data_IF_106453094127
#
_entry.id   IF_106453094127
#
_cell.length_a   1.000
_cell.length_b   1.000
_cell.length_c   1.000
_cell.angle_alpha   90.00
_cell.angle_beta   90.00
_cell.angle_gamma   90.00
#
_symmetry.space_group_name_H-M   'P 1'
#
loop_
_entity.id
_entity.type
_entity.pdbx_description
1 polymer ?
#
# COMPACT_ATOMS: atom_id res chain seq x y z
N UNK A 1 -1.87 11.56 -18.96
CA UNK A 1 -1.59 12.04 -17.48
C UNK A 1 -0.56 13.61 -17.67
N UNK A 2 -0.93 14.44 -17.18
CA UNK A 2 -0.51 16.05 -17.33
C UNK A 2 1.05 16.02 -16.73
N UNK A 3 1.93 16.51 -16.59
CA UNK A 3 3.10 16.75 -16.57
C UNK A 3 3.19 16.71 -14.90
N UNK A 4 1.73 17.54 -14.43
CA UNK A 4 1.98 17.83 -12.63
C UNK A 4 1.20 16.80 -12.28
N UNK A 5 0.94 15.88 -12.57
CA UNK A 5 0.25 14.67 -12.27
C UNK A 5 1.64 13.34 -12.43
N UNK A 6 2.57 13.41 -13.25
CA UNK A 6 4.07 12.86 -13.18
C UNK A 6 5.00 13.24 -12.03
N UNK A 7 4.62 14.54 -11.64
CA UNK A 7 5.84 15.40 -10.70
C UNK A 7 5.05 14.34 -9.43
N UNK A 8 3.64 14.35 -9.04
CA UNK A 8 3.50 13.65 -8.12
C UNK A 8 3.27 12.15 -8.10
N UNK A 9 3.94 11.64 -9.23
CA UNK A 9 3.96 9.80 -9.28
C UNK A 9 5.51 9.74 -9.45
N UNK A 10 6.47 10.61 -9.60
CA UNK A 10 7.96 10.15 -9.49
C UNK A 10 8.93 9.90 -8.45
N UNK A 11 7.83 10.19 -7.15
CA UNK A 11 8.37 9.76 -5.90
C UNK A 11 7.93 8.16 -5.85
N UNK A 12 7.54 8.12 -6.11
CA UNK A 12 6.89 6.52 -6.13
C UNK A 12 7.17 5.73 -6.93
N UNK A 13 7.51 6.08 -8.34
CA UNK A 13 8.21 5.33 -9.61
C UNK A 13 10.02 4.84 -9.35
N UNK A 14 10.40 6.16 -8.44
CA UNK A 14 12.09 6.45 -7.52
C UNK A 14 11.72 5.36 -6.84
N UNK A 15 10.69 5.44 -5.82
CA UNK A 15 10.53 4.08 -5.08
C UNK A 15 10.29 2.69 -5.13
N UNK A 16 10.00 2.41 -6.11
CA UNK A 16 9.45 1.30 -6.83
C UNK A 16 8.33 0.88 -6.17
N UNK A 17 7.23 2.00 -5.51
CA UNK A 17 6.23 1.77 -4.92
C UNK A 17 5.31 2.38 -5.57
N UNK A 18 5.18 2.27 -6.99
CA UNK A 18 4.17 3.00 -8.59
C UNK A 18 3.15 1.59 -8.46
N UNK A 19 2.05 2.09 -8.12
CA UNK A 19 0.81 0.73 -8.21
C UNK A 19 0.86 0.34 -9.61
N UNK A 20 0.41 -1.16 -9.33
CA UNK A 20 0.05 -1.91 -11.17
C UNK A 20 -1.00 -1.12 -12.09
N UNK A 21 -2.01 -0.03 -11.49
CA UNK A 21 -2.58 0.36 -11.87
C UNK A 21 -2.25 1.31 -13.07
N UNK A 22 -1.39 2.54 -12.00
CA UNK A 22 -0.13 3.83 -12.51
C UNK A 22 0.95 3.05 -13.26
N UNK A 23 1.04 2.77 -12.88
CA UNK A 23 2.24 1.92 -13.96
C UNK A 23 2.76 2.46 -15.73
N UNK A 24 1.42 1.52 -16.32
CA UNK A 24 1.30 2.28 -17.80
C UNK A 24 0.85 3.47 -18.06
N UNK A 25 0.19 4.16 -17.34
CA UNK A 25 0.50 5.56 -17.51
C UNK A 25 1.38 6.35 -17.16
N UNK A 26 2.13 6.07 -15.87
CA UNK A 26 3.53 6.85 -16.14
C UNK A 26 4.41 6.51 -17.43
N UNK A 27 4.29 5.44 -17.72
CA UNK A 27 5.40 4.89 -18.42
C UNK A 27 4.79 5.12 -20.18
N UNK A 28 3.29 5.56 -20.40
CA UNK A 28 2.96 6.44 -21.56
C UNK A 28 3.23 7.67 -21.48
N UNK A 29 3.34 8.26 -20.33
CA UNK A 29 3.57 9.73 -20.40
C UNK A 29 4.96 9.68 -21.08
N UNK A 30 6.24 9.09 -19.82
CA UNK A 30 7.45 9.15 -20.66
C UNK A 30 7.55 9.02 -22.05
N UNK A 31 7.01 8.19 -22.75
CA UNK A 31 6.97 8.05 -24.28
C UNK A 31 6.87 8.83 -24.92
N UNK A 32 5.46 9.84 -24.37
CA UNK A 32 5.03 11.36 -25.12
C UNK A 32 5.81 12.48 -24.45
N UNK A 33 6.50 12.94 -23.73
CA UNK A 33 6.87 13.69 -23.42
C UNK A 33 8.42 14.14 -22.59
N UNK A 34 8.91 14.55 -23.45
CA UNK A 34 10.79 14.38 -23.62
C UNK A 34 11.02 15.12 -22.32
N UNK A 35 10.61 16.09 -21.88
CA UNK A 35 10.97 16.73 -20.53
C UNK A 35 11.06 16.44 -19.55
N UNK A 36 10.30 15.32 -18.69
CA UNK A 36 9.68 14.25 -17.83
C UNK A 36 10.58 13.56 -17.97
N UNK A 37 10.70 12.74 -19.51
CA UNK A 37 11.58 11.51 -19.62
C UNK A 37 12.87 12.43 -18.91
N UNK A 38 13.68 13.49 -19.32
CA UNK A 38 14.78 13.86 -19.15
C UNK A 38 14.93 13.94 -17.43
N UNK A 39 13.97 14.41 -16.36
CA UNK A 39 13.86 14.81 -15.56
C UNK A 39 13.48 13.21 -14.84
N UNK A 40 13.46 12.24 -15.15
CA UNK A 40 13.28 10.98 -14.79
C UNK A 40 14.50 10.25 -14.48
N UNK A 41 14.98 10.46 -15.43
CA UNK A 41 16.57 9.80 -16.33
C UNK A 41 17.41 10.76 -15.34
N UNK A 42 17.50 11.54 -15.08
CA UNK A 42 17.94 12.26 -14.31
C UNK A 42 18.06 12.19 -12.61
N UNK A 43 16.76 12.31 -12.33
CA UNK A 43 16.66 11.68 -10.77
C UNK A 43 17.10 10.19 -10.26
N UNK A 44 16.17 9.05 -11.81
CA UNK A 44 17.09 7.98 -11.09
C UNK A 44 18.55 7.56 -11.73
N UNK A 45 19.43 8.20 -12.02
CA UNK A 45 20.57 8.27 -11.92
C UNK A 45 21.40 9.08 -10.69
N UNK A 46 20.79 9.78 -9.88
CA UNK A 46 20.93 10.81 -8.80
C UNK A 46 20.74 9.57 -7.55
N UNK A 47 19.52 8.75 -7.35
CA UNK A 47 18.89 7.67 -7.02
C UNK A 47 19.96 6.70 -6.71
N UNK A 48 20.25 6.52 -8.02
CA UNK A 48 21.29 5.19 -8.09
C UNK A 48 23.04 5.34 -7.46
N UNK A 49 23.67 6.65 -7.88
CA UNK A 49 24.66 6.99 -7.46
C UNK A 49 24.35 6.61 -6.16
N UNK A 50 23.03 7.51 -5.13
CA UNK A 50 23.26 7.36 -3.67
C UNK A 50 22.97 6.20 -3.49
N UNK A 51 22.62 5.28 -3.78
CA UNK A 51 22.51 4.04 -3.54
C UNK A 51 24.03 3.42 -3.70
N UNK A 52 24.72 3.40 -4.56
CA UNK A 52 26.02 3.22 -4.47
C UNK A 52 26.86 3.77 -3.40
N UNK A 53 26.81 4.72 -2.74
CA UNK A 53 27.57 5.10 -1.80
C UNK A 53 27.85 4.36 -0.82
N UNK A 54 28.87 4.04 0.11
CA UNK A 54 28.63 3.12 0.98
C UNK A 54 27.56 4.17 2.19
N UNK A 55 26.60 2.70 2.30
CA UNK A 55 25.70 3.16 3.66
C UNK A 55 26.33 3.67 4.74
N UNK A 56 26.15 4.95 5.36
CA UNK A 56 25.89 5.21 6.34
C UNK A 56 27.28 4.28 7.22
N UNK A 57 28.53 4.90 7.09
CA UNK A 57 29.39 3.84 8.15
C UNK A 57 28.57 4.26 9.79
N UNK A 58 28.35 3.08 10.20
CA UNK A 58 27.72 2.47 11.73
C UNK A 58 29.01 3.27 12.35
N UNK A 59 28.98 5.06 12.44
CA UNK A 59 30.18 5.83 13.19
C UNK A 59 29.89 5.31 14.89
N UNK A 60 30.34 4.26 15.26
CA UNK A 60 29.73 4.05 16.58
C UNK A 60 30.81 5.15 17.68
N UNK A 61 29.44 5.59 18.38
CA UNK A 61 29.34 6.88 18.84
C UNK A 61 30.63 6.43 20.59
N UNK A 62 30.96 6.30 21.00
CA UNK A 62 32.03 6.11 22.01
C UNK A 62 32.25 7.53 23.09
N UNK A 63 31.85 7.27 24.14
CA UNK A 63 32.14 8.60 25.15
C UNK A 63 33.52 7.79 25.86
N UNK A 64 34.72 8.76 25.92
CA UNK A 64 35.90 8.62 26.51
C UNK A 64 35.95 9.92 27.47
N UNK A 65 35.55 9.54 28.54
CA UNK A 65 35.12 10.91 29.60
C UNK A 65 34.21 11.63 29.52
N UNK A 66 34.85 13.29 29.27
CA UNK A 66 33.63 14.39 28.51
C UNK A 66 33.96 14.23 27.15
N UNK A 67 34.43 13.58 26.17
CA UNK A 67 34.91 13.24 24.93
C UNK A 67 33.41 12.60 23.98
N UNK A 68 32.88 12.61 22.89
CA UNK A 68 32.40 11.84 21.90
C UNK A 68 33.36 11.37 21.24
N UNK A 69 34.12 10.67 21.19
CA UNK A 69 34.53 10.13 19.85
C UNK A 69 34.02 9.16 19.14
N UNK A 70 33.99 9.94 17.76
CA UNK A 70 33.47 8.72 16.93
C UNK A 70 34.22 8.05 16.39
N UNK A 71 34.35 6.83 15.90
CA UNK A 71 35.16 5.40 15.69
C UNK A 71 34.47 4.90 14.35
N UNK A 72 35.50 5.21 13.25
CA UNK A 72 34.80 4.40 12.21
C UNK A 72 35.24 3.29 12.09
N UNK A 73 36.02 2.64 12.69
CA UNK A 73 36.30 0.89 12.74
C UNK A 73 34.33 0.62 12.58
N UNK A 74 34.63 -0.74 11.72
CA UNK A 74 33.04 -1.61 11.50
C UNK A 74 33.32 -1.96 13.06
N UNK A 75 31.99 -1.82 13.45
CA UNK A 75 31.22 -2.77 14.15
C UNK A 75 32.07 -4.23 14.12
N UNK A 76 33.11 -4.97 14.98
CA UNK A 76 33.49 -5.98 14.57
C UNK A 76 32.38 -6.93 14.72
N UNK A 77 31.86 -7.69 13.16
CA UNK A 77 31.04 -8.75 13.50
C UNK A 77 30.71 -9.18 14.82
N UNK A 78 30.04 -9.56 15.73
CA UNK A 78 29.54 -10.23 16.95
C UNK A 78 30.22 -11.48 15.98
N UNK A 79 31.21 -12.00 16.28
CA UNK A 79 31.76 -13.62 16.22
C UNK A 79 30.95 -14.23 17.41
N UNK A 80 29.43 -14.11 16.98
CA UNK A 80 28.72 -15.50 17.70
C UNK A 80 29.29 -16.79 17.72
N UNK A 81 29.68 -17.04 19.03
CA UNK A 81 30.37 -18.41 19.28
C UNK A 81 29.68 -19.52 18.69
N UNK A 82 30.27 -20.37 17.96
CA UNK A 82 29.87 -21.50 17.12
C UNK A 82 28.53 -22.34 18.25
N UNK A 83 28.53 -22.36 19.04
CA UNK A 83 27.65 -23.06 20.06
C UNK A 83 25.78 -22.52 20.00
N UNK A 84 26.26 -21.00 20.21
CA UNK A 84 25.11 -20.13 19.76
C UNK A 84 24.21 -19.87 18.67
N UNK A 85 24.75 -20.26 17.55
CA UNK A 85 24.69 -20.84 16.43
C UNK A 85 23.89 -22.09 16.01
N UNK A 86 24.10 -23.50 16.75
CA UNK A 86 23.87 -24.41 17.05
C UNK A 86 22.13 -24.21 17.58
N UNK A 87 22.23 -23.74 18.80
CA UNK A 87 21.17 -23.67 19.73
C UNK A 87 19.85 -22.66 19.46
N UNK A 88 20.60 -21.35 18.33
CA UNK A 88 19.31 -20.41 17.60
C UNK A 88 17.84 -21.40 17.13
N UNK A 89 18.76 -22.08 15.89
CA UNK A 89 17.83 -23.24 14.85
C UNK A 89 16.51 -23.98 15.49
N UNK A 90 16.88 -24.37 16.65
CA UNK A 90 16.11 -25.43 17.20
C UNK A 90 14.66 -24.57 18.00
N UNK A 91 15.34 -23.26 18.20
CA UNK A 91 13.73 -22.41 18.50
C UNK A 91 13.07 -21.47 17.25
N UNK A 92 13.98 -21.49 16.10
CA UNK A 92 13.23 -20.41 14.94
C UNK A 92 12.53 -21.96 14.11
N UNK A 93 12.68 -23.43 14.39
CA UNK A 93 11.61 -24.27 14.14
C UNK A 93 10.58 -24.35 14.62
N UNK A 94 10.20 -23.99 15.82
CA UNK A 94 9.22 -24.48 16.83
C UNK A 94 8.66 -23.21 17.17
N UNK A 95 9.34 -22.11 16.04
CA UNK A 95 8.41 -20.81 16.43
C UNK A 95 7.31 -21.15 14.88
N UNK A 96 8.41 -21.54 13.86
CA UNK A 96 7.57 -22.13 12.32
C UNK A 96 6.35 -22.69 12.47
N UNK A 97 6.42 -23.83 13.50
CA UNK A 97 5.62 -24.88 13.79
C UNK A 97 4.20 -24.34 14.04
N UNK A 98 4.51 -23.71 15.20
CA UNK A 98 3.31 -23.17 16.01
C UNK A 98 2.61 -21.69 15.27
N UNK A 99 2.88 -21.16 14.34
CA UNK A 99 2.37 -20.36 13.26
C UNK A 99 2.07 -21.38 12.19
N UNK A 100 2.38 -22.29 11.75
CA UNK A 100 1.63 -23.20 10.66
C UNK A 100 0.56 -23.96 11.07
N UNK A 101 0.59 -24.53 12.69
CA UNK A 101 -0.56 -24.52 13.33
C UNK A 101 -1.64 -24.13 13.26
N UNK A 102 -1.53 -22.54 13.65
CA UNK A 102 -2.14 -21.96 13.76
C UNK A 102 -2.97 -21.07 12.59
N UNK A 103 -2.33 -21.14 11.23
CA UNK A 103 -2.68 -20.57 10.26
C UNK A 103 -3.57 -21.96 9.79
N UNK A 104 -3.50 -23.49 9.90
CA UNK A 104 -4.16 -24.10 9.63
C UNK A 104 -5.26 -24.31 10.62
N UNK A 105 -5.50 -24.19 11.36
CA UNK A 105 -6.71 -23.92 12.47
C UNK A 105 -7.19 -22.54 11.73
N UNK A 106 -7.24 -21.37 11.71
CA UNK A 106 -7.80 -20.61 11.20
C UNK A 106 -8.53 -20.62 9.89
N UNK A 107 -7.77 -21.06 8.62
CA UNK A 107 -8.34 -21.47 7.54
C UNK A 107 -9.26 -22.28 7.76
N UNK A 108 -9.86 -23.52 8.14
CA UNK A 108 -10.35 -24.44 8.80
C UNK A 108 -11.52 -23.73 9.00
N UNK A 109 -11.60 -22.64 10.19
CA UNK A 109 -12.83 -22.40 10.66
C UNK A 109 -13.06 -21.42 10.06
N UNK A 110 -12.71 -20.48 9.17
CA UNK A 110 -13.06 -19.59 8.14
C UNK A 110 -13.70 -20.64 7.21
N UNK A 111 -13.72 -21.97 6.54
CA UNK A 111 -14.33 -22.35 5.59
C UNK A 111 -15.37 -23.14 6.27
N UNK A 112 -15.28 -23.51 7.57
CA UNK A 112 -16.55 -23.93 8.32
C UNK A 112 -18.14 -22.80 8.50
N UNK A 113 -17.57 -21.29 8.64
CA UNK A 113 -18.59 -20.76 8.59
C UNK A 113 -18.80 -20.42 7.09
N UNK A 114 -18.33 -19.94 6.04
CA UNK A 114 -19.03 -19.85 4.53
C UNK A 114 -20.24 -20.66 4.43
N UNK A 115 -19.86 -21.59 4.61
CA UNK A 115 -21.40 -23.12 4.20
C UNK A 115 -22.50 -22.41 4.65
N UNK A 116 -22.67 -21.95 5.85
CA UNK A 116 -24.02 -21.47 6.23
C UNK A 116 -24.84 -20.38 6.24
N UNK A 117 -24.06 -19.51 5.16
CA UNK A 117 -24.64 -17.29 5.07
C UNK A 117 -24.77 -17.88 3.75
N UNK A 118 -25.65 -18.57 2.85
CA UNK A 118 -25.93 -18.09 1.90
C UNK A 118 -27.47 -18.64 1.66
N UNK A 119 -28.18 -19.26 2.22
CA UNK A 119 -29.18 -20.03 1.89
C UNK A 119 -31.00 -19.10 2.33
N UNK A 120 -30.43 -17.69 3.15
CA UNK A 120 -31.49 -16.79 3.35
C UNK A 120 -31.80 -15.31 2.79
N UNK A 121 -30.68 -15.29 2.08
CA UNK A 121 -30.48 -13.84 0.99
C UNK A 121 -31.17 -14.06 -0.02
N UNK A 122 -32.28 -15.04 -0.90
CA UNK A 122 -33.15 -14.76 -1.46
C UNK A 122 -34.70 -14.90 -0.92
N UNK A 123 -35.07 -13.90 -0.43
CA UNK A 123 -36.51 -13.23 -0.34
C UNK A 123 -36.06 -12.16 -1.46
N UNK A 124 -36.64 -12.66 -2.70
CA UNK A 124 -36.69 -11.33 -3.40
C UNK A 124 -38.29 -10.61 -3.20
N UNK A 125 -38.05 -9.82 -2.22
CA UNK A 125 -38.92 -8.39 -1.70
C UNK A 125 -39.46 -8.11 -3.20
N UNK A 126 -40.42 -8.66 -3.37
CA UNK A 126 -41.67 -7.67 -4.41
C UNK A 126 -42.05 -6.58 -4.27
N UNK A 127 -41.39 -5.57 -4.88
CA UNK A 127 -42.21 -4.07 -4.39
C UNK A 127 -41.65 -2.93 -4.61
N UNK A 128 -39.74 -3.05 -5.32
CA UNK A 128 -39.28 -1.38 -5.21
C UNK A 128 -40.24 -1.36 -6.54
N UNK A 129 -41.59 -0.22 -6.32
CA UNK A 129 -42.14 0.44 -7.21
C UNK A 129 -41.09 1.67 -7.63
N UNK A 130 -40.37 1.44 -9.33
CA UNK A 130 -39.62 2.97 -9.54
C UNK A 130 -40.19 4.01 -8.85
N UNK A 131 -39.38 4.81 -8.60
CA UNK A 131 -39.37 5.84 -7.89
C UNK A 131 -39.99 7.13 -8.93
N UNK A 132 -41.26 6.75 -9.28
CA UNK A 132 -41.94 8.05 -10.11
C UNK A 132 -41.87 9.55 -9.88
N UNK A 133 -40.98 9.78 -8.66
CA UNK A 133 -41.07 10.99 -8.41
C UNK A 133 -39.37 11.56 -8.21
N UNK A 134 -38.81 12.43 -8.67
CA UNK A 134 -37.40 12.68 -8.86
C UNK A 134 -37.04 13.03 -7.39
N UNK A 135 -37.93 13.69 -6.31
CA UNK A 135 -37.60 13.82 -5.34
C UNK A 135 -37.29 12.78 -4.23
N UNK A 136 -37.69 12.01 -4.61
CA UNK A 136 -37.88 10.01 -3.82
C UNK A 136 -36.19 9.58 -3.52
N UNK A 137 -35.74 10.25 -4.80
CA UNK A 137 -34.31 9.52 -5.48
C UNK A 137 -33.34 10.36 -5.03
N UNK A 138 -33.82 11.43 -4.74
CA UNK A 138 -32.91 12.37 -3.99
C UNK A 138 -32.68 11.99 -2.68
N UNK A 139 -33.34 12.13 -1.90
CA UNK A 139 -33.80 11.87 -0.30
C UNK A 139 -32.93 10.57 -0.19
N UNK A 140 -33.47 9.64 -1.17
CA UNK A 140 -32.87 8.13 -0.67
C UNK A 140 -30.71 8.48 -0.75
N UNK A 141 -30.83 8.95 -1.83
CA UNK A 141 -29.62 9.34 -1.75
C UNK A 141 -28.77 10.09 -0.98
N UNK A 142 -28.89 11.40 -0.48
CA UNK A 142 -28.98 11.79 1.25
C UNK A 142 -29.14 11.11 1.98
N UNK A 143 -29.46 10.03 2.23
CA UNK A 143 -29.83 9.59 3.68
C UNK A 143 -29.10 8.41 3.48
N UNK A 144 -28.23 7.95 1.97
CA UNK A 144 -27.48 7.18 1.97
C UNK A 144 -26.00 7.81 2.23
N UNK A 145 -25.54 8.94 1.62
CA UNK A 145 -24.81 9.61 2.44
C UNK A 145 -24.05 10.17 3.30
N UNK A 146 -25.34 10.62 4.33
CA UNK A 146 -25.23 10.96 6.05
C UNK A 146 -24.85 9.55 6.52
N UNK A 147 -25.39 8.26 6.31
CA UNK A 147 -25.13 6.77 6.79
C UNK A 147 -23.45 6.59 6.54
N UNK A 148 -22.93 7.02 5.32
CA UNK A 148 -21.82 6.51 5.12
C UNK A 148 -20.80 7.07 3.98
N UNK A 149 -20.65 8.22 4.79
CA UNK A 149 -20.14 9.58 3.62
C UNK A 149 -18.36 8.84 2.90
N UNK A 150 -17.64 7.61 3.29
CA UNK A 150 -16.88 7.74 2.77
C UNK A 150 -16.43 6.57 1.89
N UNK A 151 -17.95 5.71 1.84
CA UNK A 151 -18.09 5.07 0.68
C UNK A 151 -19.02 5.24 -0.43
N UNK A 152 -19.89 6.85 -0.70
CA UNK A 152 -20.83 7.01 -1.15
C UNK A 152 -19.75 8.54 -2.68
N UNK A 153 -20.13 7.87 -3.85
CA UNK A 153 -19.51 8.30 -5.14
C UNK A 153 -20.53 9.26 -4.87
N UNK A 154 -21.20 10.23 -4.29
CA UNK A 154 -22.44 11.16 -4.13
C UNK A 154 -21.73 12.32 -5.24
N UNK A 155 -20.52 12.68 -4.87
CA UNK A 155 -19.82 13.81 -5.84
C UNK A 155 -20.34 13.32 -7.27
N UNK A 156 -19.66 12.40 -7.31
CA UNK A 156 -19.66 11.59 -9.02
C UNK A 156 -21.40 11.59 -9.79
N UNK A 157 -22.12 11.00 -8.70
CA UNK A 157 -23.72 10.78 -9.46
C UNK A 157 -24.30 11.89 -9.03
N UNK A 158 -23.83 12.94 -8.94
CA UNK A 158 -24.68 14.73 -8.71
C UNK A 158 -23.51 15.21 -10.11
N UNK A 159 -22.58 14.81 -10.42
CA UNK A 159 -22.07 15.71 -11.82
C UNK A 159 -22.57 15.22 -12.68
N UNK A 160 -22.78 13.81 -12.65
CA UNK A 160 -23.45 13.09 -13.83
C UNK A 160 -24.76 13.78 -14.05
N UNK A 161 -25.55 13.97 -13.03
CA UNK A 161 -27.13 14.22 -13.24
C UNK A 161 -26.57 15.78 -13.43
N UNK A 162 -26.04 16.39 -12.85
CA UNK A 162 -26.01 18.22 -13.47
C UNK A 162 -26.00 18.39 -14.90
N UNK A 163 -25.05 17.13 -15.96
CA UNK A 163 -24.97 17.53 -16.94
C UNK A 163 -26.06 17.29 -18.06
N UNK A 164 -26.49 18.90 -18.72
CA UNK A 164 -27.68 18.38 -19.49
C UNK A 164 -27.22 18.29 -20.84
N UNK A 165 -28.16 17.36 -21.05
CA UNK A 165 -28.04 16.35 -22.66
C UNK A 165 -28.64 17.67 -23.50
N UNK A 166 -27.36 18.03 -23.94
CA UNK A 166 -27.73 18.61 -25.83
C UNK A 166 -27.16 18.09 -26.41
#
# INVERSE_FOLDING_TARGET
>A
MNCTDFEVLLADALGDELSAADRPVFEAHLAECEKCRREYETALRTVTTMRELPGPARATVRREGNRLVIDDRPPHALRMPWWFRRGAFRYAASILMAFAAGYAVHAGLMMTEGGRRVEHIVQTDEGIEAPTSPNSLQRALVHTHVRNPARSDLAKCLIAMAKPTG
#
